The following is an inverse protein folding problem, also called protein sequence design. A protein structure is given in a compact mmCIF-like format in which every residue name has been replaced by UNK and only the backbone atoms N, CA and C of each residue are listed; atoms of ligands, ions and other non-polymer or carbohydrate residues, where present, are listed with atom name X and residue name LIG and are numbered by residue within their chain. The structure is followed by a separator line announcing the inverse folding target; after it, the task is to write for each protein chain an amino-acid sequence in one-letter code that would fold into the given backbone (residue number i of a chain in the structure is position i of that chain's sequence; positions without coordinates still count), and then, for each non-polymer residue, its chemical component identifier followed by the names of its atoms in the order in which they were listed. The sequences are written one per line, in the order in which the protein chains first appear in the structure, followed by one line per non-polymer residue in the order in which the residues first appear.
data_IF_529397500866
#
_entry.id   IF_529397500866
#
_cell.length_a   1.000
_cell.length_b   1.000
_cell.length_c   1.000
_cell.angle_alpha   90.00
_cell.angle_beta   90.00
_cell.angle_gamma   90.00
#
_symmetry.space_group_name_H-M   'P 1'
#
loop_
_entity.id
_entity.type
_entity.pdbx_description
1 polymer ?
#
# COMPACT_ATOMS: atom_id res chain seq x y z
N UNK A 1 26.28 -14.91 50.51
CA UNK A 1 27.39 -13.96 51.59
C UNK A 1 26.44 -13.91 52.14
N UNK A 2 26.73 -14.20 53.67
CA UNK A 2 25.45 -13.44 54.66
C UNK A 2 26.50 -11.69 54.64
N UNK A 3 25.50 -10.85 55.27
CA UNK A 3 25.96 -9.32 55.75
C UNK A 3 26.72 -9.32 56.46
N UNK A 4 26.50 -10.51 57.76
CA UNK A 4 27.58 -10.34 59.15
C UNK A 4 28.92 -10.60 58.69
N UNK A 5 29.12 -11.85 57.47
CA UNK A 5 30.34 -12.18 57.26
C UNK A 5 31.03 -11.65 56.42
N UNK A 6 30.69 -10.71 55.98
CA UNK A 6 30.99 -9.81 54.93
C UNK A 6 32.00 -8.50 56.22
N UNK A 7 31.01 -8.24 57.15
CA UNK A 7 31.20 -6.92 58.18
C UNK A 7 32.58 -7.82 59.20
N UNK A 8 32.33 -9.00 59.38
CA UNK A 8 33.37 -9.65 60.30
C UNK A 8 34.60 -9.95 59.30
N UNK A 9 34.58 -9.64 57.99
CA UNK A 9 35.84 -10.34 56.99
C UNK A 9 37.04 -8.19 56.96
N UNK A 10 36.06 -7.52 56.72
CA UNK A 10 36.13 -6.99 56.68
C UNK A 10 36.60 -5.74 58.11
N UNK A 11 36.12 -5.85 59.21
CA UNK A 11 36.57 -5.75 60.62
C UNK A 11 38.21 -6.23 60.84
N UNK A 12 37.82 -7.87 60.50
CA UNK A 12 39.59 -8.47 60.56
C UNK A 12 40.72 -8.42 59.76
N UNK A 13 40.25 -7.86 58.37
CA UNK A 13 40.92 -7.15 57.44
C UNK A 13 41.82 -5.66 58.04
N UNK A 14 40.62 -4.94 58.58
CA UNK A 14 41.26 -3.18 59.15
C UNK A 14 41.96 -3.97 60.42
N UNK A 15 41.53 -4.36 61.17
CA UNK A 15 42.05 -4.87 62.86
C UNK A 15 43.62 -5.37 62.43
N UNK A 16 43.80 -5.94 60.97
CA UNK A 16 45.26 -6.59 60.77
C UNK A 16 45.94 -6.04 60.20
N UNK A 17 46.17 -4.00 60.23
CA UNK A 17 47.07 -3.46 59.89
C UNK A 17 47.55 -3.85 58.52
N UNK A 18 47.05 -4.53 57.76
CA UNK A 18 47.46 -4.95 56.60
C UNK A 18 47.82 -3.78 55.75
N UNK A 19 49.32 -3.56 55.95
CA UNK A 19 50.43 -2.81 55.21
C UNK A 19 50.60 -3.16 53.61
N UNK A 20 49.76 -3.20 52.80
CA UNK A 20 49.77 -3.79 51.26
C UNK A 20 50.82 -3.35 50.83
N UNK A 21 52.21 -4.30 50.15
CA UNK A 21 53.04 -4.31 49.74
C UNK A 21 53.03 -3.24 47.76
N UNK A 22 53.43 -2.04 47.82
CA UNK A 22 53.79 -1.28 46.61
C UNK A 22 53.05 -2.16 45.42
N UNK A 23 53.46 -3.57 45.42
CA UNK A 23 53.32 -4.14 43.98
C UNK A 23 51.70 -5.00 44.01
N UNK A 24 50.93 -5.06 45.76
CA UNK A 24 49.82 -5.39 45.66
C UNK A 24 48.68 -3.87 45.43
N UNK A 25 49.12 -2.97 45.66
CA UNK A 25 48.42 -1.68 45.50
C UNK A 25 48.23 -1.41 43.95
N UNK A 26 49.66 -1.72 43.18
CA UNK A 26 49.82 -1.26 41.89
C UNK A 26 48.69 -2.37 40.98
N UNK A 27 48.57 -3.49 41.97
CA UNK A 27 47.82 -4.50 41.16
C UNK A 27 46.34 -3.87 41.37
N UNK A 28 46.25 -3.65 42.08
CA UNK A 28 44.45 -3.05 42.73
C UNK A 28 43.91 -1.46 41.87
N UNK A 29 44.93 -0.69 41.66
CA UNK A 29 44.52 0.36 40.74
C UNK A 29 44.80 -0.33 39.31
N UNK A 30 45.69 -1.35 38.91
CA UNK A 30 45.03 -2.57 38.00
C UNK A 30 44.03 -2.79 37.15
N UNK A 31 43.27 -3.30 38.71
CA UNK A 31 42.18 -4.05 38.12
C UNK A 31 41.33 -3.12 37.97
N UNK A 32 41.64 -1.96 39.15
CA UNK A 32 39.91 -1.02 38.96
C UNK A 32 40.24 0.11 37.52
N UNK A 33 41.36 0.01 37.02
CA UNK A 33 41.44 0.94 36.00
C UNK A 33 40.64 0.24 34.62
N UNK A 34 40.91 -1.46 35.11
CA UNK A 34 40.26 -2.46 33.65
C UNK A 34 39.07 -2.46 33.96
N UNK A 35 38.07 -2.40 35.51
CA UNK A 35 36.75 -2.43 35.61
C UNK A 35 36.50 -1.44 34.72
N UNK A 36 36.76 -0.34 34.67
CA UNK A 36 36.07 0.76 34.15
C UNK A 36 36.22 1.04 33.25
N UNK A 37 37.12 0.48 32.35
CA UNK A 37 37.49 0.32 31.07
C UNK A 37 36.53 0.06 30.61
N UNK A 38 35.89 -1.78 31.26
CA UNK A 38 35.03 -2.29 30.51
C UNK A 38 33.63 -1.90 30.60
N UNK A 39 33.75 -1.64 31.87
CA UNK A 39 32.34 -0.93 32.24
C UNK A 39 31.93 0.56 30.79
N UNK A 40 32.69 1.45 31.07
CA UNK A 40 32.44 2.37 29.47
C UNK A 40 32.61 1.79 28.55
N UNK A 41 33.64 0.63 27.78
CA UNK A 41 33.39 0.12 26.40
C UNK A 41 31.73 -0.54 26.52
N UNK A 42 31.02 -1.33 27.44
CA UNK A 42 29.98 -2.34 27.00
C UNK A 42 28.96 -0.94 27.31
N UNK A 43 28.65 0.02 27.98
CA UNK A 43 28.07 1.15 27.92
C UNK A 43 28.21 1.91 26.71
N UNK A 44 28.89 2.12 25.71
CA UNK A 44 29.25 2.72 24.52
C UNK A 44 28.35 1.57 23.80
N UNK A 45 28.78 0.32 23.70
CA UNK A 45 28.30 -0.56 23.05
C UNK A 45 26.88 -1.09 22.92
N UNK A 46 26.63 -0.75 24.01
CA UNK A 46 24.83 -0.84 24.53
C UNK A 46 24.00 0.15 23.73
N UNK A 47 24.85 1.41 23.69
CA UNK A 47 24.20 2.83 23.26
C UNK A 47 23.98 2.78 21.72
N UNK A 48 25.31 2.25 21.08
CA UNK A 48 25.27 1.88 19.82
C UNK A 48 24.06 0.67 18.89
N UNK A 49 24.11 -0.47 20.20
CA UNK A 49 23.21 -1.65 19.42
C UNK A 49 21.86 -0.64 19.75
N UNK A 50 21.17 -0.50 20.59
CA UNK A 50 20.23 0.57 20.45
C UNK A 50 19.75 1.20 19.55
N UNK A 51 20.97 2.23 19.18
CA UNK A 51 20.77 3.41 18.37
C UNK A 51 20.28 2.55 17.29
N UNK A 52 21.29 1.55 16.45
CA UNK A 52 21.08 0.48 15.29
C UNK A 52 19.74 -0.02 15.02
N UNK A 53 18.77 -0.53 16.15
CA UNK A 53 17.81 -1.05 16.62
C UNK A 53 16.86 -0.27 15.71
N UNK A 54 16.81 0.98 16.69
CA UNK A 54 15.75 2.31 16.40
C UNK A 54 16.09 2.71 14.97
N UNK A 55 17.35 2.94 14.68
CA UNK A 55 17.43 2.86 12.78
C UNK A 55 16.92 1.64 11.88
N UNK A 56 16.88 1.12 12.44
CA UNK A 56 16.27 -0.77 11.67
C UNK A 56 14.69 -0.25 11.78
N UNK A 57 14.32 -0.43 12.99
CA UNK A 57 13.19 -0.24 13.03
C UNK A 57 12.05 0.90 12.31
N UNK A 58 12.86 2.27 12.34
CA UNK A 58 12.51 3.09 11.61
C UNK A 58 12.48 3.01 9.81
N UNK A 59 13.85 2.45 9.64
CA UNK A 59 13.69 2.17 8.15
C UNK A 59 12.51 1.25 7.72
N UNK A 60 12.37 -0.15 8.64
CA UNK A 60 10.98 -1.37 8.42
C UNK A 60 9.70 -0.37 8.16
N UNK A 61 9.71 0.17 9.67
CA UNK A 61 8.09 1.30 9.22
C UNK A 61 8.30 2.16 7.92
N UNK A 62 9.27 2.99 7.37
CA UNK A 62 9.42 3.65 6.47
C UNK A 62 9.21 3.00 4.97
N UNK A 63 9.42 1.76 4.89
CA UNK A 63 9.30 0.64 3.96
C UNK A 63 8.43 0.28 3.94
N UNK A 64 7.52 0.13 5.17
CA UNK A 64 5.63 -0.29 5.91
C UNK A 64 4.97 0.31 4.75
N UNK A 65 5.29 1.99 4.99
CA UNK A 65 4.36 3.23 4.48
C UNK A 65 4.65 3.56 3.05
N UNK A 66 6.13 3.17 2.75
CA UNK A 66 6.19 2.94 0.74
C UNK A 66 5.41 2.02 0.85
N UNK A 67 5.47 0.90 1.37
CA UNK A 67 4.59 -0.26 0.11
C UNK A 67 3.10 0.43 0.04
N UNK A 68 2.58 0.58 1.37
CA UNK A 68 0.92 1.45 1.49
C UNK A 68 1.07 2.16 0.39
N UNK A 69 1.83 3.57 0.40
CA UNK A 69 1.83 4.17 -0.48
C UNK A 69 1.77 3.60 -2.18
N UNK A 70 2.44 3.12 -2.78
CA UNK A 70 2.53 2.25 -3.72
C UNK A 70 1.12 1.45 -4.16
N UNK A 71 0.89 0.93 -2.90
CA UNK A 71 -0.59 -0.12 -3.26
C UNK A 71 -1.66 0.79 -3.04
N UNK A 72 -1.70 1.90 -2.50
CA UNK A 72 -2.56 3.05 -2.75
C UNK A 72 -2.83 3.51 -4.22
N UNK A 73 -1.59 4.04 -4.92
CA UNK A 73 -1.47 5.07 -6.12
C UNK A 73 -1.59 3.70 -7.43
N UNK A 74 -1.63 2.41 -6.55
CA UNK A 74 -1.99 1.13 -8.06
C UNK A 74 -3.20 1.34 -7.79
N UNK A 75 -3.93 1.18 -6.89
CA UNK A 75 -5.99 0.99 -6.68
C UNK A 75 -6.15 2.68 -7.10
N UNK A 76 -5.44 3.61 -6.93
CA UNK A 76 -6.08 4.66 -7.67
C UNK A 76 -6.01 4.56 -9.03
N UNK A 77 -4.83 4.46 -9.66
CA UNK A 77 -4.40 4.09 -10.81
C UNK A 77 -5.74 3.32 -11.82
N UNK A 78 -5.67 2.20 -11.27
CA UNK A 78 -7.09 1.22 -11.51
C UNK A 78 -8.40 1.70 -11.75
N UNK A 79 -8.59 2.24 -10.25
CA UNK A 79 -9.92 3.07 -10.41
C UNK A 79 -10.46 4.54 -11.52
N UNK A 80 -9.48 4.87 -11.49
CA UNK A 80 -9.45 6.18 -12.92
C UNK A 80 -9.36 5.39 -14.10
N UNK A 81 -8.39 4.83 -14.47
CA UNK A 81 -8.60 3.57 -15.49
C UNK A 81 -10.40 3.09 -15.57
N UNK A 82 -11.07 2.57 -14.71
CA UNK A 82 -12.11 2.00 -14.89
C UNK A 82 -13.12 3.14 -15.23
N UNK A 83 -12.86 4.37 -14.11
CA UNK A 83 -13.48 5.45 -14.78
C UNK A 83 -13.81 5.85 -16.34
N UNK A 84 -12.31 6.67 -16.38
CA UNK A 84 -12.21 6.67 -18.01
C UNK A 84 -12.68 5.68 -18.94
N UNK A 85 -12.37 4.52 -18.57
CA UNK A 85 -13.69 4.01 -19.53
C UNK A 85 -14.84 3.08 -19.76
N UNK A 86 -15.45 3.26 -18.65
CA UNK A 86 -17.00 4.05 -18.48
C UNK A 86 -17.26 4.75 -19.12
N UNK A 87 -16.55 6.12 -18.67
CA UNK A 87 -16.55 7.18 -20.02
C UNK A 87 -16.92 7.48 -20.92
N UNK A 88 -15.66 6.78 -21.41
CA UNK A 88 -15.63 6.61 -22.84
C UNK A 88 -16.92 5.63 -23.89
N UNK A 89 -17.55 4.60 -23.37
CA UNK A 89 -19.20 4.04 -23.40
C UNK A 89 -19.92 5.00 -23.38
N UNK A 90 -19.77 5.68 -22.13
CA UNK A 90 -21.31 6.63 -21.99
C UNK A 90 -20.81 7.88 -23.50
N UNK A 91 -19.99 8.19 -23.81
CA UNK A 91 -19.35 9.45 -24.64
C UNK A 91 -20.00 8.46 -26.22
N UNK A 92 -19.51 7.34 -26.05
CA UNK A 92 -19.70 6.18 -27.85
C UNK A 92 -21.18 6.52 -28.04
N UNK A 93 -22.02 5.80 -27.15
CA UNK A 93 -23.18 5.41 -26.84
C UNK A 93 -24.06 7.10 -26.99
N UNK A 94 -24.06 7.95 -26.26
CA UNK A 94 -24.05 8.86 -26.77
C UNK A 94 -23.93 10.10 -28.11
N UNK A 95 -23.30 9.67 -28.56
CA UNK A 95 -22.48 10.55 -30.11
C UNK A 95 -23.34 9.68 -31.22
N UNK A 96 -23.47 8.30 -30.56
CA UNK A 96 -24.19 7.03 -31.83
C UNK A 96 -25.74 7.53 -31.62
N UNK A 97 -26.30 7.81 -30.59
CA UNK A 97 -27.86 8.33 -30.74
C UNK A 97 -28.18 9.78 -31.07
N UNK A 98 -27.29 10.44 -31.21
CA UNK A 98 -26.99 12.03 -31.70
C UNK A 98 -27.61 12.30 -33.57
N UNK A 99 -28.68 12.58 -33.57
CA UNK A 99 -28.81 12.68 -35.15
C UNK A 99 -27.55 13.14 -35.77
N UNK A 100 -26.82 14.14 -35.55
CA UNK A 100 -25.72 14.36 -36.47
C UNK A 100 -24.65 14.08 -36.10
N UNK A 101 -24.50 12.77 -35.57
CA UNK A 101 -22.95 12.09 -35.07
C UNK A 101 -21.87 12.50 -35.87
N UNK A 102 -20.76 12.88 -35.19
CA UNK A 102 -19.48 12.74 -35.93
C UNK A 102 -19.04 11.79 -36.16
N UNK A 103 -18.89 10.80 -37.64
CA UNK A 103 -18.55 9.56 -37.31
C UNK A 103 -16.94 9.30 -37.61
N UNK A 104 -16.36 10.40 -37.77
CA UNK A 104 -14.87 10.46 -37.13
C UNK A 104 -14.46 10.16 -35.48
N UNK A 105 -15.31 10.63 -34.77
CA UNK A 105 -14.86 10.56 -33.75
C UNK A 105 -15.98 9.38 -33.01
N UNK A 106 -17.18 8.76 -33.98
CA UNK A 106 -17.43 6.89 -33.67
C UNK A 106 -16.62 6.30 -34.24
N UNK A 107 -15.88 5.98 -34.75
CA UNK A 107 -14.68 5.50 -35.18
C UNK A 107 -13.85 5.70 -34.26
N UNK A 108 -13.07 6.07 -33.56
CA UNK A 108 -12.31 6.72 -32.95
C UNK A 108 -12.83 5.75 -31.32
N UNK A 109 -14.28 6.40 -30.86
CA UNK A 109 -14.47 5.27 -29.89
C UNK A 109 -14.56 3.89 -30.19
N UNK A 110 -15.34 3.32 -31.13
CA UNK A 110 -15.30 1.87 -31.43
C UNK A 110 -13.76 1.37 -31.66
N UNK A 111 -13.12 2.09 -32.35
CA UNK A 111 -11.44 1.16 -31.94
C UNK A 111 -10.83 1.17 -30.54
N UNK A 112 -11.46 2.64 -29.90
CA UNK A 112 -10.73 2.40 -28.17
C UNK A 112 -11.76 0.78 -27.77
N UNK A 113 -12.98 1.47 -27.72
CA UNK A 113 -13.50 0.24 -27.39
C UNK A 113 -13.05 -1.06 -27.66
N UNK A 114 -12.51 -1.41 -28.51
CA UNK A 114 -12.16 -2.57 -29.25
C UNK A 114 -10.96 -3.32 -28.57
N UNK A 115 -10.20 -2.81 -28.29
CA UNK A 115 -9.14 -2.59 -27.31
C UNK A 115 -9.00 -3.24 -25.84
N UNK A 116 -10.01 -3.18 -25.21
CA UNK A 116 -10.16 -3.35 -23.72
C UNK A 116 -11.50 -4.23 -23.46
N UNK A 117 -11.98 -3.89 -24.10
CA UNK A 117 -13.58 -4.73 -23.70
C UNK A 117 -13.95 -6.17 -24.32
N UNK A 118 -13.85 -6.62 -23.47
CA UNK A 118 -13.74 -8.53 -24.02
C UNK A 118 -14.45 -8.43 -25.11
N UNK A 119 -14.34 -9.63 -25.88
CA UNK A 119 -15.03 -10.07 -27.43
C UNK A 119 -16.60 -10.62 -27.10
N UNK A 120 -17.05 -10.66 -26.25
CA UNK A 120 -18.38 -11.14 -26.24
C UNK A 120 -19.05 -9.82 -26.29
N UNK A 121 -18.55 -9.17 -25.57
CA UNK A 121 -19.06 -7.42 -24.76
C UNK A 121 -19.24 -6.65 -26.30
N UNK A 122 -18.12 -6.45 -26.88
CA UNK A 122 -17.77 -5.99 -27.92
C UNK A 122 -18.41 -6.35 -29.32
N UNK A 123 -18.75 -7.67 -29.34
CA UNK A 123 -19.55 -8.18 -30.59
C UNK A 123 -20.96 -7.86 -30.56
N UNK A 124 -21.31 -8.04 -29.23
CA UNK A 124 -22.78 -7.36 -28.95
C UNK A 124 -22.88 -5.75 -28.91
N UNK A 125 -22.13 -5.23 -28.20
CA UNK A 125 -22.02 -3.68 -29.05
C UNK A 125 -21.96 -3.29 -30.46
N UNK A 126 -21.10 -4.14 -31.46
CA UNK A 126 -20.92 -3.86 -32.59
C UNK A 126 -22.22 -4.10 -33.28
N UNK A 127 -23.28 -5.42 -32.58
CA UNK A 127 -24.53 -6.31 -33.59
C UNK A 127 -25.87 -4.47 -33.07
N UNK A 128 -25.70 -4.41 -31.65
CA UNK A 128 -26.79 -3.28 -31.46
C UNK A 128 -26.71 -2.17 -32.50
N UNK A 129 -25.13 -1.34 -32.42
CA UNK A 129 -25.05 -0.76 -33.39
C UNK A 129 -24.88 -0.34 -34.69
N UNK A 130 -24.68 -1.87 -35.34
CA UNK A 130 -25.14 -2.16 -36.46
C UNK A 130 -25.95 -2.29 -36.89
N UNK A 131 -27.90 -2.29 -35.63
CA UNK A 131 -28.80 -2.71 -36.31
C UNK A 131 -29.20 -4.29 -36.73
N UNK A 132 -28.27 -5.28 -36.31
CA UNK A 132 -27.96 -6.63 -36.89
C UNK A 132 -29.47 -7.28 -36.24
N UNK A 133 -30.01 -8.30 -37.18
CA UNK A 133 -31.27 -9.50 -36.42
C UNK A 133 -30.79 -9.99 -35.17
N UNK A 134 -31.72 -10.06 -34.32
CA UNK A 134 -31.22 -10.58 -32.56
C UNK A 134 -30.37 -9.56 -32.13
N UNK A 135 -30.35 -8.51 -32.74
CA UNK A 135 -29.42 -7.51 -31.48
C UNK A 135 -29.74 -7.63 -29.73
N UNK A 136 -29.14 -6.99 -28.87
CA UNK A 136 -29.97 -6.58 -27.77
C UNK A 136 -29.64 -5.13 -27.89
N UNK A 137 -30.72 -4.97 -26.62
CA UNK A 137 -30.83 -3.44 -26.87
C UNK A 137 -29.76 -2.72 -26.45
N UNK A 138 -30.00 -1.41 -26.44
CA UNK A 138 -28.28 -0.45 -25.82
C UNK A 138 -28.37 -0.83 -24.84
N UNK A 139 -29.73 -0.48 -23.92
CA UNK A 139 -29.70 -0.23 -22.01
C UNK A 139 -29.26 -1.93 -21.68
N UNK A 140 -29.43 -3.16 -22.35
CA UNK A 140 -29.04 -4.19 -22.28
C UNK A 140 -27.49 -4.44 -22.15
N UNK A 141 -27.03 -3.91 -23.26
CA UNK A 141 -25.60 -3.45 -23.64
C UNK A 141 -24.77 -3.11 -22.15
N UNK A 142 -25.53 -1.79 -22.02
CA UNK A 142 -24.94 -0.85 -21.12
C UNK A 142 -25.22 -1.51 -19.49
N UNK A 143 -25.46 -2.75 -19.41
CA UNK A 143 -26.01 -3.10 -17.86
C UNK A 143 -24.58 -4.61 -17.84
N UNK A 144 -24.86 -4.89 -19.44
CA UNK A 144 -23.57 -6.00 -19.48
C UNK A 144 -22.34 -5.48 -18.95
N UNK A 145 -22.03 -4.56 -20.06
CA UNK A 145 -20.54 -3.51 -19.54
C UNK A 145 -20.31 -3.45 -18.18
N UNK A 146 -21.45 -2.68 -17.94
CA UNK A 146 -21.56 -2.00 -16.21
C UNK A 146 -21.45 -3.38 -15.27
N UNK A 147 -21.55 -4.39 -15.34
CA UNK A 147 -21.25 -5.54 -14.62
C UNK A 147 -19.85 -6.17 -14.34
N UNK A 148 -18.95 -6.29 -16.19
CA UNK A 148 -18.14 -6.49 -16.60
C UNK A 148 -16.97 -5.45 -15.76
N UNK A 149 -17.03 -3.96 -15.82
CA UNK A 149 -16.06 -2.73 -15.16
C UNK A 149 -16.44 -2.45 -13.71
N UNK A 150 -17.60 -3.29 -12.86
CA UNK A 150 -17.74 -3.05 -11.38
C UNK A 150 -17.51 -3.85 -10.57
N UNK A 151 -18.13 -5.20 -11.55
CA UNK A 151 -17.80 -6.37 -10.35
C UNK A 151 -19.02 -6.72 -10.04
N UNK A 152 -18.22 -6.60 -8.44
CA UNK A 152 -18.93 -6.82 -7.57
C UNK A 152 -20.07 -5.62 -6.86
N UNK A 153 -19.06 -4.84 -7.30
CA UNK A 153 -20.02 -3.11 -6.67
C UNK A 153 -21.16 -2.50 -8.18
N UNK A 154 -21.64 -3.85 -9.11
CA UNK A 154 -22.31 -3.47 -10.00
C UNK A 154 -24.32 -3.62 -9.76
N UNK A 155 -24.30 -4.45 -8.44
CA UNK A 155 -25.92 -4.36 -7.73
C UNK A 155 -26.29 -5.22 -9.40
N UNK A 156 -28.01 -4.51 -9.27
CA UNK A 156 -29.38 -5.61 -9.88
C UNK A 156 -29.59 -4.51 -10.73
N UNK A 157 -29.07 -3.23 -11.09
CA UNK A 157 -29.40 -2.12 -11.85
C UNK A 157 -30.58 -3.11 -12.88
N UNK A 158 -31.32 -2.90 -13.80
CA UNK A 158 -31.98 -3.46 -14.88
C UNK A 158 -32.21 -2.14 -15.96
N UNK A 159 -32.13 -2.75 -16.78
CA UNK A 159 -32.10 -1.44 -18.60
C UNK A 159 -33.21 -0.60 -18.54
N UNK A 160 -34.70 -1.06 -17.90
CA UNK A 160 -35.61 -0.11 -17.76
C UNK A 160 -35.25 1.22 -17.18
N UNK A 161 -34.11 1.01 -16.25
CA UNK A 161 -34.08 2.27 -14.40
C UNK A 161 -33.27 2.74 -14.96
N UNK A 162 -32.33 2.67 -16.89
CA UNK A 162 -31.20 3.55 -17.27
C UNK A 162 -31.99 4.69 -17.70
N UNK A 163 -31.92 6.18 -17.91
CA UNK A 163 -32.87 7.16 -17.72
C UNK A 163 -31.95 7.58 -19.19
N UNK A 164 -33.01 7.73 -20.56
CA UNK A 164 -32.39 8.00 -21.76
C UNK A 164 -33.65 9.00 -22.49
N UNK A 165 -33.24 10.57 -22.03
CA UNK A 165 -33.65 11.86 -22.64
C UNK A 165 -33.44 11.49 -24.13
N UNK A 166 -34.70 11.65 -24.90
CA UNK A 166 -35.02 12.03 -26.03
C UNK A 166 -35.57 13.54 -25.99
N UNK A 167 -34.78 14.21 -27.12
CA UNK A 167 -35.70 15.75 -27.14
C UNK A 167 -36.55 15.65 -27.77
N UNK A 168 -37.63 16.71 -27.23
CA UNK A 168 -38.71 16.82 -27.42
C UNK A 168 -39.30 16.83 -28.95
N UNK A 169 -40.18 16.32 -29.13
CA UNK A 169 -40.61 16.33 -30.75
C UNK A 169 -40.71 18.21 -31.24
N UNK A 170 -40.41 18.54 -32.43
CA UNK A 170 -40.32 19.80 -32.84
C UNK A 170 -41.37 19.99 -33.44
#
# INVERSE_FOLDING_TARGET
MKPEELKAAIDAAIGAKIILSYPQLALFVFITAVVAYFGAYFKKKGENLATSEDVRLLTQKFEDVKITYYKQIEDYKAELARQTRVAEVAEFLTEWSTPKADYAKLNGYSMALSLWLPTDLYRNLAKCVCYSTGAPFPKEVLIDIRKYLLKEDAGDLKAEEIVHFTPPPE
#
